data_IF_363808281824
#
_entry.id   IF_363808281824
#
_cell.length_a   1.000
_cell.length_b   1.000
_cell.length_c   1.000
_cell.angle_alpha   90.00
_cell.angle_beta   90.00
_cell.angle_gamma   90.00
#
_symmetry.space_group_name_H-M   'P 1'
#
loop_
_entity.id
_entity.type
_entity.pdbx_description
1 polymer ?
#
# COMPACT_ATOMS: atom_id res chain seq x y z
N UNK A 1 -24.03 0.24 30.51
CA UNK A 1 -24.10 -0.70 29.14
C UNK A 1 -24.03 0.09 28.32
N UNK A 2 -23.14 0.23 27.58
CA UNK A 2 -23.87 1.89 26.03
C UNK A 2 -24.57 0.77 25.17
N UNK A 3 -25.79 1.50 24.94
CA UNK A 3 -26.85 1.24 23.82
C UNK A 3 -26.04 1.61 22.91
N UNK A 4 -25.55 0.62 21.75
CA UNK A 4 -25.08 0.93 20.34
C UNK A 4 -26.04 0.98 19.61
N UNK A 5 -26.11 2.39 19.00
CA UNK A 5 -27.84 2.24 18.04
C UNK A 5 -27.42 1.06 16.96
N UNK A 6 -28.61 0.64 16.62
CA UNK A 6 -28.56 0.13 15.42
C UNK A 6 -27.97 0.89 14.07
N UNK A 7 -26.66 0.43 13.64
CA UNK A 7 -26.19 0.41 12.26
C UNK A 7 -26.83 -0.22 11.22
N UNK A 8 -27.39 1.21 10.87
CA UNK A 8 -28.52 1.27 9.33
C UNK A 8 -27.27 1.23 7.87
N UNK A 9 -27.44 -0.10 7.35
CA UNK A 9 -26.60 -0.36 6.03
C UNK A 9 -26.85 0.62 5.47
N UNK A 10 -25.96 1.46 4.77
CA UNK A 10 -25.48 2.57 4.02
C UNK A 10 -26.30 2.27 2.57
N UNK A 11 -26.33 2.89 1.56
CA UNK A 11 -26.73 2.28 0.41
C UNK A 11 -25.73 2.15 -0.79
N UNK A 12 -25.08 1.65 -1.50
CA UNK A 12 -24.36 1.52 -2.41
C UNK A 12 -24.13 2.79 -3.01
N UNK A 13 -25.03 3.77 -3.56
CA UNK A 13 -24.82 5.20 -3.69
C UNK A 13 -24.69 6.03 -3.09
N UNK A 14 -24.84 5.87 -1.53
CA UNK A 14 -23.89 6.37 -0.16
C UNK A 14 -22.93 6.27 0.14
N UNK A 15 -22.71 4.97 0.24
CA UNK A 15 -21.43 4.60 -0.21
C UNK A 15 -20.18 5.13 -1.30
N UNK A 16 -20.89 4.80 -2.91
CA UNK A 16 -20.34 5.99 -3.67
C UNK A 16 -19.90 7.49 -3.84
N UNK A 17 -20.95 8.00 -2.81
CA UNK A 17 -20.81 9.53 -2.80
C UNK A 17 -19.67 9.84 -1.58
N UNK A 18 -19.33 9.07 -0.88
CA UNK A 18 -18.50 9.15 -0.13
C UNK A 18 -17.16 8.70 -0.45
N UNK A 19 -16.15 10.21 -0.46
CA UNK A 19 -14.74 9.82 -1.37
C UNK A 19 -13.75 9.02 0.07
N UNK A 20 -14.62 8.95 0.83
CA UNK A 20 -13.33 8.28 1.66
C UNK A 20 -14.00 7.30 2.31
N UNK A 21 -15.25 6.26 2.06
CA UNK A 21 -15.58 5.40 2.86
C UNK A 21 -15.02 4.08 2.61
N UNK A 22 -13.70 4.32 1.34
CA UNK A 22 -12.66 3.01 1.21
C UNK A 22 -12.07 2.84 2.64
N UNK A 23 -10.88 4.29 2.71
CA UNK A 23 -10.58 4.39 3.40
C UNK A 23 -10.66 4.24 5.15
N UNK A 24 -12.14 4.93 5.04
CA UNK A 24 -12.20 4.41 6.55
C UNK A 24 -12.75 3.06 6.98
N UNK A 25 -12.91 2.54 6.10
CA UNK A 25 -12.65 0.72 5.91
C UNK A 25 -11.59 0.45 6.47
N UNK A 26 -10.77 0.84 5.77
CA UNK A 26 -9.33 0.26 5.90
C UNK A 26 -8.91 0.51 7.24
N UNK A 27 -8.99 2.00 7.44
CA UNK A 27 -8.83 2.51 9.45
C UNK A 27 -9.32 1.33 9.76
N UNK A 28 -10.77 0.89 9.87
CA UNK A 28 -11.38 0.17 10.66
C UNK A 28 -11.24 -1.16 10.52
N UNK A 29 -10.71 -1.77 9.30
CA UNK A 29 -9.53 -3.41 9.10
C UNK A 29 -8.55 -3.08 9.80
N UNK A 30 -7.93 -2.33 10.16
CA UNK A 30 -6.39 -2.14 10.71
C UNK A 30 -6.97 -1.96 12.51
N UNK A 31 -7.71 -1.27 12.29
CA UNK A 31 -7.64 -0.61 14.21
C UNK A 31 -8.86 -2.29 14.55
N UNK A 32 -9.07 -3.05 14.00
CA UNK A 32 -9.40 -4.89 14.60
C UNK A 32 -8.78 -5.96 14.25
N UNK A 33 -7.01 -5.32 14.16
CA UNK A 33 -6.05 -6.44 13.51
C UNK A 33 -5.99 -7.09 12.17
N UNK A 34 -6.43 -6.66 11.11
CA UNK A 34 -7.03 -7.30 9.80
C UNK A 34 -5.47 -8.07 9.54
N UNK A 35 -4.82 -6.41 9.55
CA UNK A 35 -3.22 -6.41 9.11
C UNK A 35 -2.04 -5.45 9.52
N UNK A 36 -1.07 -5.63 9.54
CA UNK A 36 -0.17 -5.03 10.17
C UNK A 36 -0.05 -3.33 9.40
N UNK A 37 -0.29 -3.78 8.00
CA UNK A 37 0.13 -2.55 7.09
C UNK A 37 -1.41 -2.67 6.07
N UNK A 38 -1.77 -1.34 6.10
CA UNK A 38 -2.66 -1.02 4.58
C UNK A 38 -2.06 0.32 3.97
N UNK A 39 -2.55 -0.10 1.98
CA UNK A 39 -2.12 0.95 1.33
C UNK A 39 -3.66 0.92 0.55
N UNK A 40 -3.87 2.25 0.97
CA UNK A 40 -5.04 2.74 -0.23
C UNK A 40 -4.40 4.04 -1.23
N UNK A 41 -4.59 4.12 -2.36
CA UNK A 41 -4.71 4.82 -3.50
C UNK A 41 -5.50 6.26 -3.57
N UNK A 42 -5.21 7.03 -3.51
CA UNK A 42 -6.15 8.38 -3.44
C UNK A 42 -5.80 9.39 -4.07
N UNK A 43 -6.73 10.40 -4.39
CA UNK A 43 -6.02 11.62 -5.33
C UNK A 43 -5.41 12.35 -4.50
N UNK A 44 -4.62 13.17 -5.40
CA UNK A 44 -3.78 13.89 -4.45
C UNK A 44 -4.19 15.36 -4.17
N UNK A 45 -5.29 15.68 -4.78
CA UNK A 45 -6.07 16.79 -4.12
C UNK A 45 -6.29 16.65 -3.24
N UNK A 46 -6.62 15.68 -2.26
CA UNK A 46 -7.65 15.11 -0.76
C UNK A 46 -5.76 15.12 0.12
N UNK A 47 -4.79 15.29 -0.33
CA UNK A 47 -3.89 14.72 0.62
C UNK A 47 -3.95 15.87 2.09
N UNK A 48 -4.30 16.89 2.04
CA UNK A 48 -4.14 17.48 3.14
C UNK A 48 -5.58 17.19 4.18
N UNK A 49 -6.73 16.71 3.46
CA UNK A 49 -7.95 16.26 4.17
C UNK A 49 -7.01 14.39 4.91
N UNK A 50 -6.86 13.65 3.88
CA UNK A 50 -6.23 12.84 4.57
C UNK A 50 -5.56 12.80 5.52
N UNK A 51 -4.24 13.92 5.35
CA UNK A 51 -3.51 13.81 6.24
C UNK A 51 -4.19 14.59 7.55
N UNK A 52 -4.89 14.99 7.97
CA UNK A 52 -5.80 16.11 8.88
C UNK A 52 -6.48 14.71 9.80
N UNK A 53 -7.35 13.75 9.01
CA UNK A 53 -7.69 12.18 9.25
C UNK A 53 -6.65 11.63 10.05
N UNK A 54 -5.99 11.21 8.98
CA UNK A 54 -4.47 10.25 10.13
C UNK A 54 -4.60 10.68 11.23
N UNK A 55 -3.79 12.30 11.43
CA UNK A 55 -3.17 12.63 12.63
C UNK A 55 -5.05 13.09 13.68
N UNK A 56 -5.64 13.26 13.44
CA UNK A 56 -6.78 12.99 14.38
C UNK A 56 -6.73 11.85 15.35
N UNK A 57 -7.05 10.57 14.41
CA UNK A 57 -6.76 9.20 14.86
C UNK A 57 -5.61 8.64 15.41
N UNK A 58 -4.81 9.60 15.27
CA UNK A 58 -3.45 9.04 15.88
C UNK A 58 -3.14 7.75 15.85
N UNK A 59 -3.14 7.89 13.94
CA UNK A 59 -2.19 6.50 13.03
C UNK A 59 -1.00 6.91 12.59
N UNK A 60 -0.05 6.03 12.82
CA UNK A 60 0.89 6.14 11.73
C UNK A 60 1.03 6.07 10.21
N UNK A 61 1.46 6.92 9.70
CA UNK A 61 1.36 7.00 8.10
C UNK A 61 2.79 7.26 7.21
N UNK A 62 3.06 7.12 6.45
CA UNK A 62 3.24 7.97 5.19
C UNK A 62 2.39 7.75 3.80
N UNK A 63 2.72 8.85 3.07
CA UNK A 63 1.97 10.10 2.08
C UNK A 63 3.41 9.61 0.91
N UNK A 64 2.95 9.12 -0.09
CA UNK A 64 3.92 9.07 -1.34
C UNK A 64 3.08 9.40 -2.59
N UNK A 65 3.30 9.97 -3.33
CA UNK A 65 2.98 10.49 -4.40
C UNK A 65 3.31 9.28 -5.19
N UNK A 66 1.99 8.56 -6.14
CA UNK A 66 2.18 7.65 -7.32
C UNK A 66 3.22 8.51 -8.59
N UNK A 67 3.48 7.75 -9.22
CA UNK A 67 4.26 7.93 -10.81
C UNK A 67 2.96 9.38 -11.69
N UNK A 68 3.34 10.20 -12.03
CA UNK A 68 2.42 10.94 -13.11
C UNK A 68 1.96 12.05 -11.41
N UNK A 69 1.82 12.40 -10.22
CA UNK A 69 1.42 12.56 -9.09
C UNK A 69 0.07 13.56 -9.17
N UNK A 70 -0.61 12.70 -9.85
CA UNK A 70 -1.97 12.83 -9.63
C UNK A 70 -2.44 11.31 -8.55
N UNK A 71 -2.07 10.70 -8.04
CA UNK A 71 -2.32 9.81 -6.85
C UNK A 71 -1.44 9.95 -6.18
N UNK A 72 -2.08 9.34 -5.03
CA UNK A 72 -1.13 9.46 -3.39
C UNK A 72 -1.35 8.30 -3.00
N UNK A 73 -0.70 7.25 -2.68
CA UNK A 73 -0.49 6.15 -2.10
C UNK A 73 -0.63 6.59 -0.69
N UNK A 74 -1.19 6.14 0.18
CA UNK A 74 -1.37 6.54 1.56
C UNK A 74 -1.05 4.55 2.68
N UNK A 75 -0.24 4.97 3.17
CA UNK A 75 0.02 3.80 4.04
C UNK A 75 -0.18 4.24 5.21
N UNK A 76 -0.91 3.52 6.06
CA UNK A 76 -1.11 3.29 7.08
C UNK A 76 -1.05 1.98 8.14
N UNK A 77 -0.32 1.92 9.18
CA UNK A 77 -0.25 1.17 10.13
C UNK A 77 0.37 0.51 11.27
N UNK A 78 1.17 -0.27 12.30
CA UNK A 78 2.02 -0.30 12.53
C UNK A 78 2.86 0.73 12.55
N UNK A 79 3.73 1.01 13.47
CA UNK A 79 4.89 1.96 13.55
C UNK A 79 5.85 1.41 12.48
N UNK A 80 6.40 0.07 12.88
CA UNK A 80 7.16 -0.86 12.74
C UNK A 80 7.33 -1.07 11.15
N UNK A 81 6.23 -1.48 10.71
CA UNK A 81 5.44 -1.63 9.12
C UNK A 81 5.99 -0.50 8.45
N UNK A 82 5.36 0.84 8.80
CA UNK A 82 5.39 2.05 8.14
C UNK A 82 6.60 2.41 8.15
N UNK A 83 7.25 2.70 8.82
CA UNK A 83 8.70 2.86 8.84
C UNK A 83 9.99 1.99 7.65
N UNK A 84 9.31 0.68 7.73
CA UNK A 84 10.28 -0.23 6.82
C UNK A 84 9.58 0.26 5.33
N UNK A 85 8.56 0.90 5.11
CA UNK A 85 8.01 0.89 3.81
C UNK A 85 9.08 2.62 3.44
N UNK A 86 9.19 3.28 4.38
CA UNK A 86 9.81 4.71 4.34
C UNK A 86 11.13 4.18 3.68
N UNK A 87 11.80 3.33 4.20
CA UNK A 87 13.17 2.79 3.33
C UNK A 87 13.22 2.87 1.93
N UNK A 88 11.78 2.37 1.25
CA UNK A 88 11.76 1.93 0.16
C UNK A 88 11.90 3.42 -0.60
N UNK A 89 11.91 4.63 0.10
CA UNK A 89 12.17 5.89 -0.65
C UNK A 89 11.42 6.90 -1.60
N UNK A 90 11.51 6.90 -2.65
CA UNK A 90 10.47 7.60 -3.69
C UNK A 90 10.22 6.46 -4.49
N UNK A 91 10.71 5.24 -4.60
CA UNK A 91 10.80 3.99 -5.48
C UNK A 91 8.99 3.72 -6.04
N UNK A 92 8.42 4.14 -7.07
CA UNK A 92 7.61 3.64 -7.60
C UNK A 92 7.35 1.82 -7.49
N UNK A 93 5.90 1.60 -6.95
CA UNK A 93 5.51 0.46 -6.41
C UNK A 93 5.84 -0.65 -7.64
N UNK A 94 5.58 -0.31 -8.67
CA UNK A 94 6.24 -1.05 -10.16
C UNK A 94 7.54 -1.18 -10.36
N UNK A 95 8.53 -0.71 -9.58
CA UNK A 95 9.79 -0.48 -9.88
C UNK A 95 11.02 -0.98 -8.24
N UNK A 96 9.99 -1.34 -7.53
CA UNK A 96 10.28 -2.37 -6.15
C UNK A 96 11.19 -3.30 -6.70
N UNK A 97 12.56 -3.49 -5.90
CA UNK A 97 13.25 -4.98 -6.04
C UNK A 97 12.38 -5.91 -5.60
N UNK A 98 12.77 -7.14 -5.82
CA UNK A 98 12.18 -8.43 -5.71
C UNK A 98 11.81 -8.69 -4.19
N UNK A 99 12.87 -8.07 -3.36
CA UNK A 99 13.03 -8.58 -1.79
C UNK A 99 12.25 -7.19 -1.34
N UNK A 100 11.91 -6.01 -1.98
CA UNK A 100 11.33 -4.60 -1.67
C UNK A 100 9.85 -5.18 -1.86
N UNK A 101 9.10 -5.61 -2.68
CA UNK A 101 8.02 -6.20 -3.51
C UNK A 101 7.48 -7.90 -2.62
N UNK A 102 8.52 -8.85 -1.67
CA UNK A 102 7.93 -9.22 -1.17
C UNK A 102 7.72 -8.80 0.07
N UNK A 103 8.69 -7.94 0.32
CA UNK A 103 8.29 -7.38 2.09
C UNK A 103 7.44 -6.75 2.24
N UNK A 104 6.52 -5.54 1.31
CA UNK A 104 5.73 -5.21 0.78
C UNK A 104 4.45 -5.97 1.02
N UNK A 105 4.62 -7.18 0.07
CA UNK A 105 3.69 -8.03 0.17
C UNK A 105 3.41 -8.31 1.25
N UNK A 106 4.23 -9.13 2.47
CA UNK A 106 4.16 -10.07 3.30
C UNK A 106 3.44 -8.62 4.06
N UNK A 107 4.28 -7.43 4.61
CA UNK A 107 3.39 -6.77 5.52
C UNK A 107 1.93 -5.90 4.97
N UNK A 108 1.10 -5.93 4.07
CA UNK A 108 -0.06 -6.37 3.36
C UNK A 108 -0.91 -7.29 3.50
N UNK A 109 -0.46 -8.21 3.85
CA UNK A 109 -0.89 -9.51 4.91
C UNK A 109 -0.91 -10.60 3.28
N UNK A 110 -0.41 -10.34 2.36
CA UNK A 110 -0.72 -11.48 1.27
C UNK A 110 0.10 -13.20 1.59
N UNK A 111 -0.45 -14.10 1.24
CA UNK A 111 -0.31 -15.36 1.43
C UNK A 111 1.10 -15.26 0.97
N UNK A 112 2.00 -16.05 2.30
CA UNK A 112 3.68 -16.28 2.42
C UNK A 112 3.90 -16.77 1.14
N UNK A 113 3.25 -18.19 0.74
CA UNK A 113 3.66 -19.05 -0.39
C UNK A 113 3.83 -18.17 -1.44
N UNK A 114 2.83 -17.81 -1.94
CA UNK A 114 2.40 -16.98 -2.87
C UNK A 114 3.31 -15.56 -3.34
N UNK A 115 3.50 -14.99 -2.60
CA UNK A 115 5.06 -14.43 -2.37
C UNK A 115 6.28 -14.47 -2.38
N UNK A 116 6.62 -16.11 -1.73
CA UNK A 116 7.40 -16.83 -2.26
C UNK A 116 7.90 -17.19 -4.23
N UNK A 117 6.51 -17.74 -4.34
CA UNK A 117 6.55 -18.01 -5.46
C UNK A 117 6.28 -16.74 -6.50
N UNK A 118 6.38 -15.61 -6.17
CA UNK A 118 5.93 -14.10 -6.53
C UNK A 118 7.86 -13.98 -6.69
N UNK A 119 8.42 -14.05 -5.62
CA UNK A 119 9.53 -13.32 -5.54
C UNK A 119 10.93 -14.45 -6.90
N UNK A 120 10.81 -15.99 -6.27
CA UNK A 120 11.32 -16.56 -7.64
C UNK A 120 11.37 -16.12 -8.91
N UNK A 121 9.81 -16.15 -9.35
CA UNK A 121 9.88 -15.35 -11.03
C UNK A 121 10.09 -14.25 -11.00
N UNK A 122 9.84 -13.10 -9.92
CA UNK A 122 11.11 -12.03 -10.22
C UNK A 122 12.38 -11.93 -10.13
N UNK A 123 12.86 -12.98 -9.24
CA UNK A 123 14.53 -12.99 -9.57
C UNK A 123 14.66 -13.84 -10.61
N UNK A 124 13.82 -14.61 -11.40
CA UNK A 124 14.47 -15.50 -12.97
C UNK A 124 14.41 -14.40 -14.28
N UNK A 125 13.97 -13.60 -13.89
CA UNK A 125 13.17 -12.59 -14.95
C UNK A 125 14.42 -11.38 -14.60
N UNK A 126 14.73 -10.66 -13.22
CA UNK A 126 16.17 -10.28 -13.42
C UNK A 126 17.40 -11.00 -13.64
N UNK A 127 17.43 -11.78 -13.73
CA UNK A 127 18.61 -13.34 -13.92
C UNK A 127 18.35 -13.35 -15.66
N UNK A 128 17.52 -13.29 -16.33
CA UNK A 128 17.19 -13.21 -17.56
C UNK A 128 17.63 -11.52 -18.43
N UNK A 129 17.58 -10.49 -17.54
CA UNK A 129 17.50 -9.41 -18.50
C UNK A 129 18.61 -8.62 -18.19
N UNK A 130 19.95 -9.32 -17.01
CA UNK A 130 21.16 -9.49 -16.86
C UNK A 130 22.13 -9.80 -18.09
N UNK A 131 21.11 -11.23 -18.33
CA UNK A 131 22.10 -12.25 -19.26
C UNK A 131 21.51 -11.63 -20.99
N UNK A 132 20.70 -10.86 -21.33
CA UNK A 132 20.53 -9.96 -22.28
C UNK A 132 21.11 -8.81 -22.55
N UNK A 133 21.55 -8.23 -21.26
CA UNK A 133 22.22 -6.56 -21.64
C UNK A 133 24.11 -7.27 -21.78
N UNK A 134 24.42 -8.39 -20.74
CA UNK A 134 25.42 -8.75 -21.19
C UNK A 134 25.47 -9.34 -22.58
N UNK A 135 24.63 -9.85 -23.66
CA UNK A 135 24.89 -9.63 -24.92
C UNK A 135 24.82 -8.80 -25.80
N UNK A 136 24.02 -8.09 -25.93
CA UNK A 136 23.99 -6.94 -26.58
C UNK A 136 25.25 -5.73 -26.13
N UNK A 137 25.91 -5.81 -25.31
CA UNK A 137 27.56 -5.02 -24.81
C UNK A 137 28.66 -5.40 -25.51
N UNK A 138 28.43 -7.55 -26.09
CA UNK A 138 29.60 -8.25 -26.68
C UNK A 138 29.31 -7.42 -28.35
N UNK A 139 28.47 -7.26 -28.54
CA UNK A 139 28.21 -7.60 -29.94
C UNK A 139 27.42 -5.51 -30.57
N UNK A 140 28.24 -5.08 -29.75
CA UNK A 140 28.45 -3.53 -29.80
C UNK A 140 30.37 -3.21 -29.79
#
# INVERSE_FOLDING_TARGET
MVSVAPISPITTQEYKNNKFAVLNEQIYGYKHGIRPLVLQTMQMEDKDAIEARLKRDDLNYHLQPAPGGKNLNVFLGDKACVDVVKTFGDTPLGKLTPEKDFILGVLLGYDKTKQCERYLKLKDKEAQQAKGNQKLNLVA
#
